data_IF_093003034571
#
_entry.id   IF_093003034571
#
_cell.length_a   1.000
_cell.length_b   1.000
_cell.length_c   1.000
_cell.angle_alpha   90.00
_cell.angle_beta   90.00
_cell.angle_gamma   90.00
#
_symmetry.space_group_name_H-M   'P 1'
#
loop_
_entity.id
_entity.type
_entity.pdbx_description
1 polymer ?
#
# COMPACT_ATOMS: atom_id res chain seq x y z
N UNK A 1 16.17 32.33 23.47
CA UNK A 1 16.29 31.05 23.53
C UNK A 1 15.21 30.41 22.75
N UNK A 2 14.02 31.12 22.29
CA UNK A 2 12.78 30.15 21.91
C UNK A 2 12.98 30.45 21.08
N UNK A 3 13.78 30.46 19.67
CA UNK A 3 13.69 30.37 18.12
C UNK A 3 14.11 28.52 17.88
N UNK A 4 14.70 27.90 18.43
CA UNK A 4 15.09 26.57 18.37
C UNK A 4 13.56 25.61 18.62
N UNK A 5 13.03 26.07 19.40
CA UNK A 5 11.97 25.02 19.72
C UNK A 5 10.71 25.03 19.12
N UNK A 6 10.29 26.36 18.53
CA UNK A 6 9.45 27.07 17.19
C UNK A 6 9.59 26.42 16.31
N UNK A 7 11.20 26.26 15.71
CA UNK A 7 11.30 25.36 14.79
C UNK A 7 11.16 23.78 14.54
N UNK A 8 11.39 23.31 15.85
CA UNK A 8 11.80 21.55 15.59
C UNK A 8 9.57 21.21 15.98
N UNK A 9 8.66 22.36 16.44
CA UNK A 9 7.52 22.05 16.46
C UNK A 9 6.95 22.66 15.09
N UNK A 10 7.18 23.48 14.40
CA UNK A 10 6.78 23.43 12.71
C UNK A 10 7.29 22.47 11.71
N UNK A 11 8.46 22.29 11.89
CA UNK A 11 8.88 20.72 11.46
C UNK A 11 8.27 19.53 11.91
N UNK A 12 7.63 19.14 12.64
CA UNK A 12 7.33 17.64 13.41
C UNK A 12 5.57 18.34 12.70
N UNK A 13 5.09 19.37 12.73
CA UNK A 13 3.50 19.20 12.16
C UNK A 13 3.80 19.26 11.14
N UNK A 14 4.74 19.74 9.92
CA UNK A 14 4.49 19.90 8.79
C UNK A 14 4.96 18.29 8.10
N UNK A 15 5.65 17.69 9.02
CA UNK A 15 6.08 15.55 8.68
C UNK A 15 4.88 14.81 9.20
N UNK A 16 3.46 15.29 9.43
CA UNK A 16 2.51 14.63 9.84
C UNK A 16 1.16 14.70 8.94
N UNK A 17 0.79 13.87 8.06
CA UNK A 17 0.00 13.81 6.94
C UNK A 17 -1.55 13.38 8.01
N UNK A 18 -2.37 14.14 7.08
CA UNK A 18 -3.81 14.12 7.68
C UNK A 18 -4.23 12.89 8.93
N UNK A 19 -3.83 11.68 8.46
CA UNK A 19 -4.20 10.69 9.32
C UNK A 19 -3.23 10.20 10.56
N UNK A 20 -2.21 11.31 10.84
CA UNK A 20 -1.59 11.16 12.09
C UNK A 20 -0.17 10.14 11.66
N UNK A 21 0.01 10.17 10.41
CA UNK A 21 1.20 9.56 9.52
C UNK A 21 2.45 10.36 9.94
N UNK A 22 3.51 9.97 10.56
CA UNK A 22 4.77 10.53 10.28
C UNK A 22 5.68 10.02 8.47
N UNK A 23 5.71 11.27 8.18
CA UNK A 23 6.13 11.15 6.69
C UNK A 23 7.58 9.63 6.84
N UNK A 24 8.39 10.18 8.20
CA UNK A 24 9.24 9.62 8.36
C UNK A 24 8.82 7.75 8.46
N UNK A 25 7.86 7.35 8.99
CA UNK A 25 7.69 5.57 9.09
C UNK A 25 7.20 5.12 7.92
N UNK A 26 7.25 5.82 6.49
CA UNK A 26 6.51 5.14 5.05
C UNK A 26 7.74 4.61 4.69
N UNK A 27 7.97 3.03 4.77
CA UNK A 27 8.73 2.21 3.42
C UNK A 27 8.09 2.27 2.12
N UNK A 28 8.46 2.32 1.25
CA UNK A 28 8.55 2.35 -0.28
C UNK A 28 8.99 0.97 -1.22
N UNK A 29 9.07 -0.14 -0.59
CA UNK A 29 10.39 -1.00 -0.63
C UNK A 29 9.49 -2.14 -1.28
N UNK A 30 8.83 -1.74 -2.27
CA UNK A 30 7.73 -2.73 -2.86
C UNK A 30 8.87 -2.85 -4.23
N UNK A 31 8.15 -4.33 -5.18
CA UNK A 31 8.30 -4.37 -6.52
C UNK A 31 6.79 -4.76 -6.92
N UNK A 32 6.40 -4.30 -8.10
CA UNK A 32 5.47 -4.16 -8.77
C UNK A 32 5.62 -5.34 -9.96
N UNK A 33 4.72 -6.27 -10.29
CA UNK A 33 5.14 -7.12 -11.15
C UNK A 33 3.39 -7.11 -11.88
N UNK A 34 3.67 -6.66 -13.35
CA UNK A 34 2.28 -6.94 -14.13
C UNK A 34 1.89 -5.87 -14.94
N UNK A 35 1.55 -5.59 -15.81
CA UNK A 35 1.17 -4.02 -16.29
C UNK A 35 0.07 -4.38 -16.94
N UNK A 36 -1.31 -4.21 -16.27
CA UNK A 36 -2.69 -3.49 -16.46
C UNK A 36 -3.19 -2.70 -15.95
N UNK A 37 -4.79 -2.19 -16.31
CA UNK A 37 -5.11 -1.09 -15.66
C UNK A 37 -5.61 -0.95 -14.46
N UNK A 38 -5.27 -1.78 -13.67
CA UNK A 38 -5.02 -1.67 -12.04
C UNK A 38 -4.00 -1.72 -11.23
N UNK A 39 -3.08 -1.82 -12.34
CA UNK A 39 -1.55 -1.87 -11.51
C UNK A 39 -1.60 -0.86 -10.64
N UNK A 40 -1.51 -0.65 -9.57
CA UNK A 40 -1.30 0.13 -8.28
C UNK A 40 -0.32 1.30 -8.85
N UNK A 41 -0.38 2.84 -8.53
CA UNK A 41 0.59 3.80 -8.73
C UNK A 41 1.28 3.97 -7.87
N UNK A 42 1.30 3.39 -6.60
CA UNK A 42 2.32 3.42 -4.95
C UNK A 42 1.79 2.56 -4.52
N UNK A 43 3.12 1.73 -3.88
CA UNK A 43 3.02 0.68 -3.07
C UNK A 43 3.58 1.11 -2.15
N UNK A 44 3.10 1.32 -0.21
CA UNK A 44 3.75 1.37 0.85
C UNK A 44 3.42 1.07 1.93
N UNK A 45 3.85 0.89 3.14
CA UNK A 45 3.83 0.59 4.58
C UNK A 45 4.41 1.43 5.52
N UNK A 46 3.51 1.58 6.27
CA UNK A 46 4.11 2.54 7.82
C UNK A 46 3.92 2.19 9.08
N UNK A 47 4.70 0.84 8.77
CA UNK A 47 5.29 -0.47 9.49
C UNK A 47 3.94 -0.90 10.17
N UNK A 48 2.71 -1.19 10.06
CA UNK A 48 1.64 -1.38 10.34
C UNK A 48 0.81 -2.09 9.51
N UNK A 49 0.35 -1.15 8.62
CA UNK A 49 -0.59 -1.13 7.51
C UNK A 49 0.11 -1.09 6.07
N UNK A 50 -0.26 -1.60 4.89
CA UNK A 50 0.57 -1.91 3.40
C UNK A 50 -0.75 -1.28 2.85
N UNK A 51 -0.60 -0.25 2.38
CA UNK A 51 -1.75 0.74 1.38
C UNK A 51 -0.80 0.67 0.22
N UNK A 52 -2.06 0.31 -1.07
CA UNK A 52 -1.98 0.47 -2.29
C UNK A 52 -2.51 1.19 -3.05
N UNK A 53 -2.15 2.40 -3.29
CA UNK A 53 -2.72 3.59 -3.98
C UNK A 53 -3.09 3.15 -5.41
N UNK A 54 -4.36 2.63 -5.66
CA UNK A 54 -5.15 2.67 -7.24
C UNK A 54 -5.23 3.81 -8.22
N UNK A 55 -4.54 3.15 -9.14
CA UNK A 55 -5.02 4.39 -10.20
C UNK A 55 -6.64 4.78 -10.24
N UNK A 56 -7.33 5.91 -10.54
CA UNK A 56 -8.81 6.14 -10.66
C UNK A 56 -9.32 5.82 -11.63
N UNK A 57 -8.66 4.92 -12.70
CA UNK A 57 -9.49 4.06 -13.45
C UNK A 57 -9.89 3.23 -12.33
N UNK A 58 -9.73 2.38 -11.44
CA UNK A 58 -10.10 1.42 -10.59
C UNK A 58 -11.41 2.15 -10.17
N UNK A 59 -11.69 3.14 -10.07
CA UNK A 59 -13.01 3.86 -8.81
C UNK A 59 -14.25 3.88 -9.80
N UNK A 60 -14.24 4.04 -11.29
CA UNK A 60 -15.24 3.86 -12.03
C UNK A 60 -15.10 2.38 -12.90
N UNK A 61 -14.21 1.37 -12.57
CA UNK A 61 -13.95 -0.02 -13.06
C UNK A 61 -14.50 -0.83 -12.17
N UNK A 62 -14.22 -2.23 -12.56
CA UNK A 62 -14.45 -3.66 -11.05
C UNK A 62 -12.83 -3.18 -10.02
N UNK A 63 -13.18 -3.50 -8.82
CA UNK A 63 -12.05 -3.36 -7.83
C UNK A 63 -11.61 -5.07 -7.68
N UNK A 64 -10.12 -5.21 -8.00
CA UNK A 64 -9.43 -6.51 -7.97
C UNK A 64 -9.86 -7.33 -6.82
N UNK A 65 -9.77 -8.61 -6.39
CA UNK A 65 -9.73 -9.24 -5.34
C UNK A 65 -8.25 -9.47 -4.71
N UNK A 66 -8.06 -8.97 -3.74
CA UNK A 66 -6.94 -8.97 -2.95
C UNK A 66 -6.21 -10.08 -2.36
N UNK A 67 -5.15 -11.02 -2.70
CA UNK A 67 -4.56 -12.08 -1.83
C UNK A 67 -3.70 -11.77 -1.34
N UNK A 68 -3.34 -12.45 -0.25
CA UNK A 68 -1.95 -12.43 0.61
C UNK A 68 -1.29 -13.58 0.87
N UNK A 69 -0.36 -13.47 0.35
CA UNK A 69 0.91 -14.41 0.13
C UNK A 69 2.17 -14.63 1.25
N UNK A 70 1.90 -15.29 2.52
CA UNK A 70 3.01 -15.35 3.09
C UNK A 70 3.78 -16.73 3.57
N UNK A 71 5.44 -16.70 3.78
CA UNK A 71 5.55 -17.66 3.83
C UNK A 71 5.61 -18.44 3.01
N UNK A 72 4.75 -18.42 1.98
CA UNK A 72 4.24 -19.30 0.53
C UNK A 72 3.20 -20.00 0.91
N UNK A 73 2.37 -19.47 1.81
CA UNK A 73 0.77 -20.05 2.18
C UNK A 73 -0.04 -18.55 1.98
N UNK A 74 -1.34 -19.03 1.54
CA UNK A 74 -2.34 -18.27 1.26
C UNK A 74 -2.64 -17.67 2.62
N UNK A 75 -3.00 -16.34 2.71
CA UNK A 75 -3.37 -15.92 3.88
C UNK A 75 -4.45 -14.81 4.11
N UNK A 76 -5.72 -15.25 5.47
CA UNK A 76 -7.22 -14.31 4.69
C UNK A 76 -6.69 -13.10 5.64
N UNK A 77 -6.68 -12.14 5.62
CA UNK A 77 -6.11 -10.80 5.74
C UNK A 77 -6.98 -9.87 5.65
N UNK A 78 -7.48 -9.23 6.77
CA UNK A 78 -8.21 -7.91 6.74
C UNK A 78 -7.83 -6.61 6.34
N UNK A 79 -8.76 -6.05 4.98
CA UNK A 79 -8.22 -5.06 4.08
C UNK A 79 -9.96 -3.97 3.85
N UNK A 80 -9.30 -2.70 3.89
CA UNK A 80 -10.62 -2.06 3.18
C UNK A 80 -10.34 -1.32 1.81
N UNK A 81 -11.34 -0.89 0.99
CA UNK A 81 -10.75 -0.11 0.25
C UNK A 81 -11.76 1.45 0.37
N UNK A 82 -10.72 2.44 0.56
CA UNK A 82 -11.07 4.18 0.95
C UNK A 82 -10.31 4.93 0.55
N UNK A 83 -11.13 6.07 -0.21
CA UNK A 83 -10.49 7.52 -1.01
C UNK A 83 -8.97 6.23 -2.02
N UNK A 84 -9.50 5.66 -3.48
CA UNK A 84 -9.00 5.11 -4.30
C UNK A 84 -7.47 4.08 -3.31
N UNK A 85 -7.39 3.66 -2.52
CA UNK A 85 -6.32 2.67 -1.36
C UNK A 85 -7.22 1.36 -1.03
N UNK A 86 -6.45 0.64 -1.41
CA UNK A 86 -6.33 -0.68 -0.34
C UNK A 86 -5.59 -0.51 1.03
N UNK A 87 -6.14 -0.72 1.77
CA UNK A 87 -5.40 -0.60 3.32
C UNK A 87 -5.57 -1.99 4.04
N UNK A 88 -4.11 -2.25 3.70
CA UNK A 88 -3.68 -3.90 3.94
C UNK A 88 -3.98 -3.72 5.44
N UNK A 89 -3.90 -4.86 6.63
CA UNK A 89 -3.55 -5.05 7.76
C UNK A 89 -2.19 -5.71 7.67
N UNK A 90 -1.28 -5.38 8.32
CA UNK A 90 -0.13 -5.78 8.40
C UNK A 90 0.90 -5.56 7.36
N UNK A 91 2.07 -6.73 7.06
CA UNK A 91 3.64 -6.02 6.09
C UNK A 91 2.79 -7.84 5.41
N UNK A 92 2.60 -7.68 4.64
CA UNK A 92 2.72 -9.20 4.03
C UNK A 92 3.96 -9.40 3.43
N UNK A 93 4.80 -10.39 2.70
CA UNK A 93 5.77 -10.89 1.76
C UNK A 93 5.04 -10.33 0.51
N UNK A 94 4.04 -10.70 0.44
CA UNK A 94 3.31 -10.67 -1.45
C UNK A 94 2.16 -10.67 -1.09
N UNK A 95 1.99 -9.60 -1.73
CA UNK A 95 0.08 -9.33 -2.00
C UNK A 95 -0.01 -9.78 -3.90
N UNK A 96 -1.22 -10.44 -4.19
CA UNK A 96 -1.64 -10.37 -5.40
C UNK A 96 -3.26 -10.15 -5.52
N UNK A 97 -2.97 -9.24 -6.81
CA UNK A 97 -3.96 -8.35 -7.38
C UNK A 97 -4.58 -9.20 -8.19
N UNK A 98 -6.38 -9.63 -8.14
CA UNK A 98 -6.78 -10.40 -9.14
C UNK A 98 -8.17 -10.17 -10.01
N UNK A 99 -8.17 -9.85 -11.27
CA UNK A 99 -9.17 -9.34 -11.89
C UNK A 99 -9.56 -9.86 -13.06
N UNK A 100 -10.80 -10.61 -13.67
CA UNK A 100 -11.49 -11.20 -14.33
C UNK A 100 -12.03 -12.66 -13.83
N UNK A 101 -12.07 -13.47 -15.09
CA UNK A 101 -12.25 -15.14 -14.39
C UNK A 101 -11.34 -16.41 -14.94
N UNK A 102 -11.75 -17.45 -14.08
CA UNK A 102 -10.32 -18.55 -14.68
C UNK A 102 -9.32 -18.26 -16.09
N UNK A 103 -10.22 -18.44 -16.92
CA UNK A 103 -10.23 -18.09 -18.42
C UNK A 103 -9.26 -17.29 -19.06
N UNK A 104 -9.16 -15.52 -17.93
CA UNK A 104 -8.89 -14.63 -18.58
C UNK A 104 -8.44 -13.70 -17.55
N UNK A 105 -8.06 -14.65 -16.26
CA UNK A 105 -7.67 -13.80 -15.24
C UNK A 105 -6.13 -12.84 -15.23
N UNK A 106 -6.62 -11.29 -15.20
CA UNK A 106 -5.45 -10.11 -15.24
C UNK A 106 -4.71 -10.52 -13.41
N UNK A 107 -3.32 -10.70 -13.52
CA UNK A 107 -2.97 -10.16 -12.51
C UNK A 107 -1.67 -9.46 -11.96
N UNK A 108 -1.66 -8.79 -10.86
CA UNK A 108 -0.58 -7.72 -10.79
C UNK A 108 -0.06 -8.27 -9.51
N UNK A 109 1.43 -8.94 -9.10
CA UNK A 109 2.11 -9.32 -8.18
C UNK A 109 2.82 -7.89 -7.12
N UNK A 110 3.09 -7.90 -6.08
CA UNK A 110 3.38 -7.08 -5.28
C UNK A 110 4.42 -8.03 -4.14
N UNK A 111 5.61 -7.36 -4.48
CA UNK A 111 6.58 -8.30 -3.22
C UNK A 111 7.28 -7.14 -2.71
N UNK A 112 7.06 -6.91 -1.07
CA UNK A 112 7.69 -6.08 -0.37
C UNK A 112 9.37 -6.47 -0.45
N UNK A 113 10.24 -5.84 -0.67
CA UNK A 113 11.95 -6.54 -0.19
C UNK A 113 12.47 -6.14 0.98
N UNK A 114 12.55 -7.00 1.50
CA UNK A 114 13.11 -7.26 2.62
C UNK A 114 13.95 -6.34 2.85
N UNK A 115 14.67 -5.32 3.37
CA UNK A 115 15.95 -5.22 4.14
C UNK A 115 16.96 -5.63 4.16
N UNK A 116 17.94 -5.91 3.08
CA UNK A 116 19.45 -6.93 3.98
C UNK A 116 19.74 -6.85 5.69
#
# INVERSE_FOLDING_TARGET
>A
MNSLYERQETEKEAKQISDGLSIDDLNFEYEVEGNTHFTPVRVYNNSKKTILEMPRSVETNKLPSLLVINAGQRELINYRFRNGKFIVDGLPDHIALLLGTEDHQQTVLIKRKEGE
#
